data_IF_268685780386
#
_entry.id   IF_268685780386
#
_cell.length_a   1.000
_cell.length_b   1.000
_cell.length_c   1.000
_cell.angle_alpha   90.00
_cell.angle_beta   90.00
_cell.angle_gamma   90.00
#
_symmetry.space_group_name_H-M   'P 1'
#
loop_
_entity.id
_entity.type
_entity.pdbx_description
1 polymer ?
#
# COMPACT_ATOMS: atom_id res chain seq x y z
N UNK A 1 -77.68 -12.04 30.01
CA UNK A 1 -77.11 -10.53 30.30
C UNK A 1 -75.77 -10.74 28.90
N UNK A 2 -75.79 -10.01 27.98
CA UNK A 2 -75.00 -9.80 26.23
C UNK A 2 -74.27 -8.77 26.55
N UNK A 3 -73.03 -8.95 26.56
CA UNK A 3 -71.98 -8.45 25.82
C UNK A 3 -70.95 -8.48 24.69
N UNK A 4 -71.39 -7.63 23.90
CA UNK A 4 -70.68 -7.48 22.54
C UNK A 4 -69.15 -6.66 22.72
N UNK A 5 -68.17 -7.68 22.49
CA UNK A 5 -67.06 -6.35 22.57
C UNK A 5 -66.68 -6.45 20.70
N UNK A 6 -66.57 -5.40 20.28
CA UNK A 6 -66.16 -5.47 19.19
C UNK A 6 -64.48 -5.19 18.96
N UNK A 7 -64.11 -6.02 18.25
CA UNK A 7 -62.64 -6.20 17.54
C UNK A 7 -62.62 -5.01 16.84
N UNK A 8 -61.51 -4.14 17.35
CA UNK A 8 -60.63 -3.05 16.22
C UNK A 8 -59.46 -3.85 15.19
N UNK A 9 -59.45 -4.21 13.88
CA UNK A 9 -58.18 -4.49 13.28
C UNK A 9 -57.41 -3.44 13.20
N UNK A 10 -56.20 -3.50 13.65
CA UNK A 10 -55.19 -2.84 13.09
C UNK A 10 -54.23 -2.95 12.04
N UNK A 11 -54.90 -2.69 10.87
CA UNK A 11 -53.67 -2.69 9.85
C UNK A 11 -52.45 -2.19 9.89
N UNK A 12 -51.83 -3.03 10.41
CA UNK A 12 -49.93 -2.85 10.44
C UNK A 12 -49.44 -1.97 9.09
N UNK A 13 -49.15 -1.15 8.59
CA UNK A 13 -48.73 -0.72 7.10
C UNK A 13 -47.02 -0.95 7.72
N UNK A 14 -46.78 -2.05 7.38
CA UNK A 14 -44.99 -2.55 6.96
C UNK A 14 -44.51 -1.52 5.90
N UNK A 15 -43.76 -0.54 6.89
CA UNK A 15 -42.96 0.41 5.92
C UNK A 15 -41.68 -0.47 5.93
N UNK A 16 -41.22 -1.08 4.52
CA UNK A 16 -39.81 -1.17 3.81
C UNK A 16 -39.41 0.00 3.85
N UNK A 17 -38.04 -0.14 4.86
CA UNK A 17 -36.73 1.11 4.68
C UNK A 17 -36.10 0.60 3.83
N UNK A 18 -35.60 1.57 2.82
CA UNK A 18 -34.41 0.92 1.76
C UNK A 18 -33.56 0.39 2.56
N UNK A 19 -33.12 -1.32 2.58
CA UNK A 19 -31.99 -2.36 2.81
C UNK A 19 -30.69 -1.50 2.93
N UNK A 20 -29.86 -1.04 3.82
CA UNK A 20 -28.34 -0.92 3.65
C UNK A 20 -27.59 -1.85 3.04
N UNK A 21 -27.58 -1.73 2.35
CA UNK A 21 -26.34 -2.11 1.26
C UNK A 21 -24.50 -2.09 2.10
N UNK A 22 -24.88 -2.84 2.30
CA UNK A 22 -23.32 -3.45 3.23
C UNK A 22 -22.12 -2.80 1.87
N UNK A 23 -21.78 -2.15 2.01
CA UNK A 23 -20.61 -1.44 0.86
C UNK A 23 -19.72 -2.26 1.22
N UNK A 24 -18.90 -3.57 0.73
CA UNK A 24 -18.14 -3.83 0.99
C UNK A 24 -17.33 -3.62 0.59
N UNK A 25 -17.02 -1.83 0.95
CA UNK A 25 -15.39 -1.68 0.86
C UNK A 25 -14.39 -2.20 0.63
N UNK A 26 -13.54 -2.80 -0.05
CA UNK A 26 -12.04 -3.12 -0.56
C UNK A 26 -11.25 -2.01 0.50
N UNK A 27 -10.37 -2.58 1.16
CA UNK A 27 -9.57 -1.24 1.95
C UNK A 27 -9.30 -0.55 1.12
N UNK A 28 -9.43 0.68 0.95
CA UNK A 28 -9.14 1.72 0.09
C UNK A 28 -7.73 2.33 1.02
N UNK A 29 -6.35 1.96 -0.09
CA UNK A 29 -5.25 2.79 0.15
C UNK A 29 -5.26 3.92 0.83
N UNK A 30 -4.85 4.02 2.02
CA UNK A 30 -5.14 5.23 2.71
C UNK A 30 -4.77 6.07 1.87
N UNK A 31 -5.21 7.26 2.09
CA UNK A 31 -5.20 8.83 1.32
C UNK A 31 -3.71 9.43 0.83
N UNK A 32 -3.34 8.93 -0.09
CA UNK A 32 -1.72 9.42 -0.31
C UNK A 32 -2.15 11.21 0.36
N UNK A 33 -1.54 11.38 1.29
CA UNK A 33 -1.61 13.06 1.65
C UNK A 33 -0.80 13.71 0.10
N UNK A 34 -1.60 14.63 -0.23
CA UNK A 34 -0.55 15.51 -1.15
C UNK A 34 0.20 16.14 -0.79
N UNK A 35 1.93 15.15 -0.99
CA UNK A 35 2.82 15.72 -0.92
C UNK A 35 3.21 16.81 -1.75
N UNK A 36 3.32 18.01 -1.30
CA UNK A 36 3.45 19.34 -1.94
C UNK A 36 4.33 18.95 -3.20
N UNK A 37 3.87 19.05 -4.56
CA UNK A 37 4.65 18.78 -5.40
C UNK A 37 6.06 20.27 -5.33
N UNK A 38 6.47 20.12 -4.90
CA UNK A 38 7.62 21.05 -5.25
C UNK A 38 8.44 21.20 -6.57
N UNK A 39 8.21 21.79 -7.84
CA UNK A 39 8.92 21.71 -8.22
C UNK A 39 10.51 21.45 -8.55
N UNK A 40 11.38 20.58 -8.72
CA UNK A 40 12.30 20.32 -8.72
C UNK A 40 13.46 22.11 -8.79
N UNK A 41 14.05 22.04 -7.83
CA UNK A 41 15.09 23.24 -7.86
C UNK A 41 16.29 22.57 -8.67
N UNK A 42 16.58 23.18 -9.98
CA UNK A 42 17.41 22.74 -10.72
C UNK A 42 18.82 23.40 -9.79
N UNK A 43 19.90 21.84 -9.87
CA UNK A 43 20.97 21.74 -9.40
C UNK A 43 21.09 21.53 -8.18
N UNK A 44 20.12 21.25 -6.93
CA UNK A 44 20.17 20.76 -5.36
C UNK A 44 19.71 19.49 -5.50
N UNK A 45 20.21 18.88 -4.65
CA UNK A 45 20.25 17.54 -4.08
C UNK A 45 19.09 17.57 -3.09
N UNK A 46 18.39 16.65 -2.41
CA UNK A 46 17.88 15.99 -1.49
C UNK A 46 18.82 15.65 -0.69
N UNK A 47 18.31 16.38 0.85
CA UNK A 47 19.43 15.15 2.29
C UNK A 47 18.79 15.16 3.21
N UNK A 48 18.52 13.65 3.19
CA UNK A 48 17.48 12.98 4.22
C UNK A 48 19.02 12.15 5.34
N UNK A 49 18.80 13.38 6.55
CA UNK A 49 20.12 13.31 7.79
C UNK A 49 19.46 12.09 8.68
N UNK A 50 20.39 11.61 9.52
CA UNK A 50 20.26 10.67 10.74
C UNK A 50 19.87 11.22 11.59
N UNK A 51 19.48 12.53 11.46
CA UNK A 51 18.54 13.44 12.27
C UNK A 51 17.25 13.19 11.92
N UNK A 52 16.82 13.68 10.75
CA UNK A 52 15.75 13.27 10.14
C UNK A 52 15.12 11.85 10.46
N UNK A 53 16.13 10.85 10.33
CA UNK A 53 15.32 9.68 10.32
C UNK A 53 15.14 9.17 11.87
N UNK A 54 15.89 9.60 12.72
CA UNK A 54 15.94 9.08 14.34
C UNK A 54 14.51 9.91 15.08
N UNK A 55 13.93 11.15 14.52
CA UNK A 55 13.13 11.97 14.51
C UNK A 55 11.75 10.99 14.47
N UNK A 56 11.92 10.98 12.75
CA UNK A 56 10.51 10.55 12.51
C UNK A 56 10.20 9.35 12.15
N UNK A 57 11.13 8.00 12.33
CA UNK A 57 11.14 6.55 12.19
C UNK A 57 10.41 6.12 13.75
N UNK A 58 10.51 6.35 14.56
CA UNK A 58 10.26 6.26 16.23
C UNK A 58 8.31 6.32 15.63
N UNK A 59 7.68 7.89 15.26
CA UNK A 59 6.34 7.75 14.93
C UNK A 59 5.56 6.88 14.22
N UNK A 60 6.23 7.07 12.73
CA UNK A 60 6.09 6.05 11.96
C UNK A 60 6.23 4.72 12.31
N UNK A 61 6.51 3.81 12.96
CA UNK A 61 6.73 2.68 13.87
C UNK A 61 4.99 2.51 14.61
N UNK A 62 4.83 3.50 15.33
CA UNK A 62 3.46 3.57 16.32
C UNK A 62 2.15 4.03 15.48
N UNK A 63 2.59 4.81 14.61
CA UNK A 63 1.36 4.52 14.05
C UNK A 63 0.89 3.68 12.38
N UNK A 64 2.23 2.92 12.22
CA UNK A 64 2.16 1.78 11.69
C UNK A 64 1.37 0.22 12.38
N UNK A 65 1.42 0.75 13.70
CA UNK A 65 0.79 -0.65 14.13
C UNK A 65 -0.53 -0.31 14.18
N UNK A 66 -1.25 0.87 14.06
CA UNK A 66 -2.51 1.70 14.32
C UNK A 66 -3.20 1.13 13.00
N UNK A 67 -2.70 0.98 11.74
CA UNK A 67 -3.29 0.70 10.12
C UNK A 67 -3.53 -0.87 9.91
N UNK A 68 -4.32 -1.25 9.57
CA UNK A 68 -4.65 -2.61 9.34
C UNK A 68 -3.94 -3.03 8.39
N UNK A 69 -2.84 -2.37 7.83
CA UNK A 69 -1.97 -3.16 7.03
C UNK A 69 -0.75 -2.95 7.14
N UNK A 70 -0.52 -3.08 8.76
CA UNK A 70 0.40 -2.62 9.36
C UNK A 70 1.73 -1.63 8.64
N UNK A 71 1.75 -0.58 7.61
CA UNK A 71 2.62 0.16 6.99
C UNK A 71 1.96 1.69 7.19
N UNK A 72 3.47 2.65 7.58
CA UNK A 72 3.09 4.07 7.57
C UNK A 72 4.51 4.19 6.77
N UNK A 73 3.64 5.59 6.19
CA UNK A 73 5.16 5.79 5.45
C UNK A 73 4.46 7.57 5.39
N UNK A 74 6.03 7.98 4.64
CA UNK A 74 6.11 9.79 4.32
C UNK A 74 6.43 9.57 3.19
N UNK A 75 5.87 10.56 2.42
CA UNK A 75 6.35 10.68 1.19
C UNK A 75 7.67 11.99 1.22
N UNK A 76 8.45 11.72 0.61
CA UNK A 76 9.66 12.47 0.73
C UNK A 76 9.38 13.87 -0.28
N UNK A 77 9.71 12.86 -1.66
CA UNK A 77 9.84 13.78 -2.76
C UNK A 77 9.55 13.59 -4.05
N UNK A 78 8.71 13.71 -4.65
CA UNK A 78 8.38 13.68 -5.74
C UNK A 78 8.31 14.40 -7.17
N UNK A 79 9.56 13.71 -8.27
CA UNK A 79 10.22 14.40 -9.16
C UNK A 79 9.04 13.76 -10.46
N UNK A 80 9.28 14.27 -12.03
CA UNK A 80 8.90 13.74 -13.39
C UNK A 80 9.89 11.92 -13.62
N UNK A 81 8.90 11.06 -13.28
CA UNK A 81 9.89 9.53 -13.20
C UNK A 81 10.29 9.28 -11.79
N UNK A 82 10.13 9.81 -11.34
CA UNK A 82 10.31 9.28 -9.70
C UNK A 82 10.10 10.08 -8.73
N UNK A 83 10.04 8.73 -7.34
CA UNK A 83 9.29 9.40 -5.88
C UNK A 83 10.10 8.55 -5.20
N UNK A 84 10.19 8.85 -3.79
CA UNK A 84 10.79 8.47 -2.77
C UNK A 84 9.55 8.34 -1.31
N UNK A 85 9.52 7.75 -0.83
CA UNK A 85 8.90 7.01 0.85
C UNK A 85 9.97 6.68 1.37
N UNK A 86 10.16 7.33 3.11
CA UNK A 86 10.12 6.53 4.04
C UNK A 86 9.10 5.80 4.30
N UNK A 87 9.69 4.77 4.55
CA UNK A 87 8.54 3.69 4.65
C UNK A 87 8.42 2.33 6.42
N UNK A 88 7.68 2.34 6.85
CA UNK A 88 7.84 1.06 8.10
C UNK A 88 6.64 0.51 7.53
N UNK A 89 7.18 -0.65 8.11
CA UNK A 89 5.94 -1.86 8.40
C UNK A 89 6.41 -2.64 9.44
N UNK A 90 5.07 -3.29 10.24
CA UNK A 90 5.20 -3.97 11.41
C UNK A 90 4.47 -5.55 11.36
N UNK A 91 4.01 -5.71 9.92
CA UNK A 91 3.27 -7.10 9.90
C UNK A 91 3.73 -7.12 8.58
N UNK A 92 3.66 -8.47 7.95
CA UNK A 92 3.25 -9.03 6.91
C UNK A 92 2.36 -8.61 5.51
N UNK A 93 3.04 -7.96 4.95
CA UNK A 93 1.53 -6.78 4.01
C UNK A 93 1.34 -7.90 2.78
N UNK A 94 0.57 -7.45 1.53
CA UNK A 94 -0.09 -8.29 0.78
C UNK A 94 0.89 -8.12 -0.42
N UNK A 95 0.44 -8.85 -1.51
CA UNK A 95 1.43 -9.41 -2.89
C UNK A 95 0.73 -7.90 -3.80
N UNK A 96 2.10 -7.08 -4.11
CA UNK A 96 1.52 -6.01 -4.88
C UNK A 96 2.81 -6.39 -6.69
N UNK A 97 2.45 -5.72 -7.73
CA UNK A 97 3.12 -5.60 -8.44
C UNK A 97 2.67 -4.29 -9.38
N UNK A 98 3.61 -3.63 -9.77
CA UNK A 98 3.15 -2.25 -10.51
C UNK A 98 3.81 -2.79 -11.91
N UNK A 99 2.89 -2.54 -12.95
CA UNK A 99 3.87 -2.23 -14.30
C UNK A 99 4.39 -1.35 -14.91
N UNK A 100 4.18 0.10 -14.13
CA UNK A 100 4.63 1.33 -14.69
C UNK A 100 5.81 2.04 -14.01
N UNK A 101 5.87 0.92 -12.88
CA UNK A 101 7.21 1.09 -12.02
C UNK A 101 7.97 0.12 -11.60
N UNK A 102 9.42 0.72 -11.22
CA UNK A 102 10.14 -0.57 -10.26
C UNK A 102 10.57 -0.14 -9.00
N UNK A 103 10.79 -0.79 -8.30
CA UNK A 103 11.20 -0.71 -7.01
C UNK A 103 12.38 -0.10 -6.49
N UNK A 104 13.60 0.18 -5.87
CA UNK A 104 14.23 0.06 -4.96
C UNK A 104 14.22 0.09 -3.80
N UNK A 105 14.15 -0.59 -2.86
CA UNK A 105 14.37 -0.65 -1.76
C UNK A 105 15.33 -0.97 -0.60
N UNK A 106 15.62 0.02 0.25
CA UNK A 106 16.96 -0.04 0.58
C UNK A 106 16.66 0.07 2.60
N UNK A 107 17.09 -1.35 2.78
CA UNK A 107 16.55 -1.55 4.33
C UNK A 107 17.70 -0.55 5.57
N UNK A 108 17.34 0.14 6.18
CA UNK A 108 17.63 1.19 7.11
C UNK A 108 17.62 0.50 8.03
N UNK A 109 16.55 -0.09 8.78
CA UNK A 109 16.62 -0.74 10.29
C UNK A 109 15.89 -1.99 10.07
N UNK A 110 15.66 -2.99 11.23
CA UNK A 110 14.87 -4.33 11.38
C UNK A 110 15.11 -5.28 9.65
N UNK A 111 14.39 -6.02 9.86
CA UNK A 111 14.46 -7.39 8.67
C UNK A 111 13.33 -7.21 7.98
N UNK A 112 13.59 -8.07 6.92
CA UNK A 112 12.07 -8.93 6.53
C UNK A 112 12.30 -9.67 5.50
N UNK A 113 11.89 -10.79 5.35
CA UNK A 113 11.69 -11.34 3.73
C UNK A 113 11.21 -10.93 2.91
N UNK A 114 12.18 -10.37 1.44
CA UNK A 114 11.69 -9.67 0.53
C UNK A 114 11.06 -10.66 -1.03
N UNK A 115 9.81 -11.22 -1.04
CA UNK A 115 9.83 -12.42 -2.08
C UNK A 115 9.40 -11.21 -3.73
N UNK A 116 10.46 -12.22 -4.44
CA UNK A 116 10.27 -11.16 -5.82
C UNK A 116 9.64 -12.55 -7.12
N UNK A 117 9.01 -12.12 -7.67
CA UNK A 117 8.73 -13.09 -8.52
C UNK A 117 7.70 -13.94 -8.37
N UNK A 118 7.25 -15.29 -9.05
CA UNK A 118 6.47 -16.06 -8.96
C UNK A 118 4.70 -15.56 -8.80
N UNK A 119 3.33 -15.73 -8.41
CA UNK A 119 2.41 -15.68 -8.90
C UNK A 119 1.47 -15.13 -8.03
N UNK A 120 1.10 -13.61 -7.74
CA UNK A 120 -0.15 -13.16 -7.38
C UNK A 120 -1.29 -14.12 -7.12
N UNK A 121 -1.17 -14.30 -5.83
CA UNK A 121 -2.83 -15.48 -5.00
C UNK A 121 -3.58 -14.35 -5.15
N UNK A 122 -4.98 -14.53 -5.55
CA UNK A 122 -6.07 -13.51 -5.56
C UNK A 122 -5.83 -12.13 -6.66
N UNK A 123 -5.11 -12.20 -7.37
CA UNK A 123 -4.72 -11.05 -8.03
C UNK A 123 -5.90 -10.37 -8.26
N UNK A 124 -5.78 -9.22 -8.01
CA UNK A 124 -6.62 -7.74 -8.38
C UNK A 124 -5.78 -7.22 -9.37
N UNK A 125 -6.25 -6.64 -10.43
CA UNK A 125 -5.63 -5.24 -11.01
C UNK A 125 -6.65 -4.25 -10.80
N UNK A 126 -5.86 -3.04 -10.63
CA UNK A 126 -6.09 -1.64 -10.20
C UNK A 126 -5.71 -1.00 -11.94
N UNK A 127 -6.16 0.30 -11.78
CA UNK A 127 -5.39 1.42 -12.40
C UNK A 127 -4.46 1.61 -11.98
N UNK A 128 -3.64 2.28 -13.20
CA UNK A 128 -2.06 2.77 -13.49
C UNK A 128 -1.25 1.72 -13.41
N UNK A 129 -1.98 0.41 -13.73
CA UNK A 129 -1.00 -0.57 -13.48
C UNK A 129 -0.31 -1.42 -12.55
N UNK A 130 -1.48 -1.01 -11.35
CA UNK A 130 -0.95 -1.57 -10.26
C UNK A 130 -2.19 -2.95 -10.01
N UNK A 131 -1.03 -3.91 -9.57
CA UNK A 131 -1.71 -5.21 -9.08
C UNK A 131 -1.88 -5.38 -7.58
N UNK A 132 -2.73 -5.76 -6.77
CA UNK A 132 -2.77 -6.36 -5.21
C UNK A 132 -3.19 -7.82 -5.48
N UNK A 133 -2.60 -8.70 -4.60
CA UNK A 133 -2.67 -10.01 -4.10
C UNK A 133 -2.85 -10.68 -2.46
N UNK A 134 -3.29 -11.66 -2.63
CA UNK A 134 -3.26 -11.69 -0.92
C UNK A 134 -1.67 -12.05 -0.64
N UNK A 135 -1.04 -12.54 -1.63
CA UNK A 135 0.65 -13.05 -1.34
C UNK A 135 1.45 -12.98 -2.75
N UNK A 136 2.20 -13.32 -2.46
CA UNK A 136 2.88 -14.05 -4.17
C UNK A 136 3.82 -15.57 -3.43
N UNK A 137 3.40 -16.52 -4.49
CA UNK A 137 4.01 -17.86 -4.64
C UNK A 137 4.73 -18.20 -5.29
N UNK A 138 5.79 -19.27 -4.58
CA UNK A 138 6.65 -19.36 -5.79
C UNK A 138 7.75 -18.49 -6.69
N UNK A 139 7.76 -17.35 -5.67
CA UNK A 139 8.99 -16.66 -5.94
C UNK A 139 10.24 -16.56 -4.96
N UNK A 140 11.48 -15.83 -5.59
CA UNK A 140 12.73 -15.84 -4.68
C UNK A 140 13.01 -15.25 -3.64
N UNK A 141 13.03 -15.79 -2.46
CA UNK A 141 13.40 -15.41 -1.40
C UNK A 141 14.73 -14.29 -0.93
N UNK A 142 14.50 -13.14 -0.36
CA UNK A 142 15.30 -12.15 -0.15
C UNK A 142 15.35 -11.62 1.34
N UNK A 143 16.17 -12.39 2.49
CA UNK A 143 16.35 -12.12 3.49
C UNK A 143 17.16 -10.51 3.62
N UNK A 144 16.48 -9.25 3.62
CA UNK A 144 16.82 -7.95 3.76
C UNK A 144 17.41 -7.49 5.27
N UNK A 145 18.25 -7.29 5.51
CA UNK A 145 18.65 -6.49 6.80
C UNK A 145 19.06 -5.26 6.39
N UNK A 146 19.53 -4.23 7.32
CA UNK A 146 20.34 -3.36 7.61
C UNK A 146 21.55 -3.31 6.44
N UNK A 147 20.93 -1.91 5.74
CA UNK A 147 22.07 -1.55 4.59
C UNK A 147 21.58 -3.02 2.96
N UNK A 148 20.73 -3.75 3.53
CA UNK A 148 20.58 -4.46 2.11
C UNK A 148 19.88 -3.13 1.15
N UNK A 149 19.92 -4.00 -0.39
CA UNK A 149 19.25 -2.96 -1.27
C UNK A 149 18.69 -4.30 -2.02
N UNK A 150 17.07 -4.23 -2.09
CA UNK A 150 16.98 -4.72 -3.66
C UNK A 150 16.31 -3.59 -4.59
N UNK A 151 15.95 -4.50 -6.24
CA UNK A 151 16.40 -3.85 -6.82
C UNK A 151 14.43 -4.39 -8.01
N UNK A 152 13.57 -4.19 -7.67
CA UNK A 152 12.59 -5.08 -7.95
C UNK A 152 11.64 -4.39 -10.08
N UNK A 153 11.72 -5.27 -10.52
CA UNK A 153 11.55 -4.58 -11.76
C UNK A 153 10.24 -4.34 -12.33
N UNK A 154 9.46 -3.70 -13.44
CA UNK A 154 8.52 -3.47 -13.39
C UNK A 154 8.02 -5.03 -13.95
N UNK A 155 6.00 -5.30 -13.48
CA UNK A 155 5.67 -6.18 -13.81
C UNK A 155 6.50 -7.47 -12.77
N UNK A 156 6.73 -7.44 -11.95
CA UNK A 156 7.64 -8.09 -10.77
C UNK A 156 6.61 -8.07 -9.85
N UNK A 157 6.17 -9.34 -9.51
CA UNK A 157 5.14 -9.89 -8.42
C UNK A 157 5.98 -9.58 -7.24
N UNK A 158 5.81 -8.94 -6.08
CA UNK A 158 6.72 -9.03 -4.78
C UNK A 158 5.48 -9.11 -3.36
N UNK A 159 6.09 -9.68 -2.49
CA UNK A 159 5.81 -9.53 -1.62
C UNK A 159 6.51 -9.57 -0.62
N UNK A 160 6.28 -8.66 0.61
CA UNK A 160 7.08 -8.49 1.53
C UNK A 160 6.97 -9.06 3.12
N UNK A 161 7.40 -10.03 3.62
CA UNK A 161 6.95 -10.95 5.10
C UNK A 161 7.38 -10.86 6.24
N UNK A 162 7.06 -10.14 6.77
CA UNK A 162 7.88 -9.84 8.45
C UNK A 162 7.56 -11.11 9.19
N UNK A 163 8.17 -11.69 10.08
CA UNK A 163 8.63 -12.80 11.34
C UNK A 163 7.26 -11.40 12.36
N UNK A 164 6.22 -12.41 13.16
CA UNK A 164 5.82 -11.68 14.17
C UNK A 164 6.92 -10.65 15.35
N UNK A 165 6.48 -9.78 15.96
CA UNK A 165 7.57 -8.88 16.43
C UNK A 165 8.33 -8.20 15.68
N UNK A 166 8.92 -8.63 14.76
CA UNK A 166 9.86 -7.76 13.50
C UNK A 166 9.26 -5.77 13.39
N UNK A 167 9.96 -5.55 12.43
CA UNK A 167 9.82 -4.24 11.96
C UNK A 167 10.74 -4.04 10.54
N UNK A 168 10.01 -3.33 9.85
CA UNK A 168 10.82 -3.18 8.46
C UNK A 168 10.97 -1.67 8.10
N UNK A 169 11.90 -1.02 8.57
CA UNK A 169 12.36 0.56 7.71
C UNK A 169 13.02 0.68 6.77
N UNK A 170 12.80 1.20 6.07
CA UNK A 170 13.13 1.14 4.47
C UNK A 170 12.74 2.20 3.55
N UNK A 171 13.70 2.87 2.86
CA UNK A 171 13.50 3.68 2.02
C UNK A 171 12.70 2.72 0.62
N UNK A 172 12.09 3.71 0.21
CA UNK A 172 10.92 3.15 -1.47
C UNK A 172 11.41 4.02 -2.66
N UNK A 173 12.22 3.56 -3.39
CA UNK A 173 12.54 4.40 -4.55
C UNK A 173 11.55 3.92 -5.63
N UNK A 174 10.40 4.84 -5.56
CA UNK A 174 9.76 4.38 -7.13
C UNK A 174 10.31 4.87 -8.43
N UNK A 175 10.24 4.09 -9.56
CA UNK A 175 11.27 4.67 -10.86
C UNK A 175 10.24 4.60 -11.80
N UNK A 176 9.93 4.84 -12.84
CA UNK A 176 9.05 5.35 -14.27
C UNK A 176 9.47 4.14 -14.64
N UNK A 177 8.83 3.82 -15.25
CA UNK A 177 9.49 2.27 -16.01
C UNK A 177 9.30 3.23 -17.74
N UNK A 178 10.53 2.94 -18.08
CA UNK A 178 10.41 3.60 -19.80
C UNK A 178 9.02 3.12 -20.67
N UNK A 179 8.22 4.15 -20.87
CA UNK A 179 7.06 3.95 -21.74
C UNK A 179 7.58 3.47 -23.39
N UNK A 180 6.59 2.57 -23.43
CA UNK A 180 6.91 1.71 -24.51
C UNK A 180 7.02 3.08 -26.02
N UNK A 181 7.72 3.46 -26.50
CA UNK A 181 7.41 5.19 -27.57
C UNK A 181 5.98 4.00 -28.33
N UNK A 182 5.19 3.83 -28.82
CA UNK A 182 4.08 3.69 -29.61
C UNK A 182 4.77 4.15 -30.74
N UNK A 183 5.19 3.29 -31.75
CA UNK A 183 5.46 3.31 -33.10
C UNK A 183 4.75 4.27 -33.82
N UNK A 184 4.43 5.23 -34.00
CA UNK A 184 3.28 5.79 -34.98
C UNK A 184 3.42 5.38 -36.02
N UNK A 185 2.44 4.31 -36.59
CA UNK A 185 1.64 4.22 -37.83
C UNK A 185 2.01 5.10 -39.09
N UNK A 186 3.04 4.92 -39.77
CA UNK A 186 3.56 5.42 -40.95
C UNK A 186 2.23 5.12 -42.36
#
# INVERSE_FOLDING_TARGET
>A
MRFRLVGAVLVAAALFGPGLQAQNGAPQAAPRDAASQASPTEGVGDEFTADFMAQHVPELLERAKTTSDGTASIAMKRYPGNYLNLMVRVRTGIGEMHANWSDVLVCIDGEADVITGGTLVDRKDQAEGESRGSRSEGGIHHMMHKGDMIHILPNTPHWTVLEPGKNFVFWAVKIQAPQAVKASAQ
#
